data_IF_032009116348
#
_entry.id   IF_032009116348
#
_cell.length_a   1.000
_cell.length_b   1.000
_cell.length_c   1.000
_cell.angle_alpha   90.00
_cell.angle_beta   90.00
_cell.angle_gamma   90.00
#
_symmetry.space_group_name_H-M   'P 1'
#
loop_
_entity.id
_entity.type
_entity.pdbx_description
1 polymer ?
#
# COMPACT_ATOMS: atom_id res chain seq x y z
N UNK A 1 -16.31 3.71 -11.76
CA UNK A 1 -16.69 3.41 -11.00
C UNK A 1 -15.81 3.83 -9.80
N UNK A 2 -15.54 3.86 -8.38
CA UNK A 2 -14.42 4.07 -7.60
C UNK A 2 -13.50 3.09 -7.61
N UNK A 3 -11.99 3.51 -8.28
CA UNK A 3 -11.01 2.41 -7.93
C UNK A 3 -11.27 2.12 -6.12
N UNK A 4 -11.22 2.58 -5.05
CA UNK A 4 -11.27 2.69 -3.66
C UNK A 4 -12.35 1.71 -3.19
N UNK A 5 -12.46 1.42 -2.40
CA UNK A 5 -13.51 1.41 -1.33
C UNK A 5 -13.71 2.76 -0.11
N UNK A 6 -15.03 2.93 -0.05
CA UNK A 6 -15.21 4.07 0.80
C UNK A 6 -15.25 3.38 2.22
N UNK A 7 -14.36 4.06 2.84
CA UNK A 7 -14.49 3.58 4.09
C UNK A 7 -14.73 4.56 5.62
N UNK A 8 -15.31 4.17 6.66
CA UNK A 8 -15.91 5.55 7.42
C UNK A 8 -14.76 5.40 8.33
N UNK A 9 -13.69 6.86 7.97
CA UNK A 9 -12.27 7.13 8.29
C UNK A 9 -13.07 8.03 9.81
N UNK A 10 -12.81 7.18 10.97
CA UNK A 10 -13.07 7.36 12.68
C UNK A 10 -12.36 8.26 13.19
N UNK A 11 -12.42 9.35 13.50
CA UNK A 11 -11.47 10.03 14.20
C UNK A 11 -10.56 9.08 15.35
N UNK A 12 -10.50 7.81 15.43
CA UNK A 12 -9.89 6.88 16.66
C UNK A 12 -9.85 5.86 15.63
N UNK A 13 -8.54 5.05 15.28
CA UNK A 13 -8.53 4.20 14.26
C UNK A 13 -7.71 2.70 15.70
N UNK A 14 -7.19 1.49 14.84
CA UNK A 14 -6.84 0.59 16.15
C UNK A 14 -5.29 0.67 16.03
N UNK A 15 -4.81 0.23 16.62
CA UNK A 15 -3.67 0.78 17.08
C UNK A 15 -2.68 0.60 15.47
N UNK A 16 -1.08 1.19 15.48
CA UNK A 16 -0.19 2.03 14.52
C UNK A 16 -0.01 0.25 13.78
N UNK A 17 0.21 -0.88 14.25
CA UNK A 17 0.84 -1.95 13.48
C UNK A 17 -0.13 -2.46 13.21
N UNK A 18 -1.84 -2.40 13.38
CA UNK A 18 -2.38 -3.59 12.82
C UNK A 18 -3.02 -2.56 11.57
N UNK A 19 -3.17 -1.55 11.44
CA UNK A 19 -3.30 -0.51 10.42
C UNK A 19 -2.13 -0.41 9.35
N UNK A 20 -0.92 -0.69 9.25
CA UNK A 20 0.30 -1.44 9.32
C UNK A 20 0.00 -2.38 8.37
N UNK A 21 -0.22 -3.26 9.06
CA UNK A 21 -0.22 -4.95 8.73
C UNK A 21 -1.34 -4.99 7.63
N UNK A 22 -2.29 -3.89 8.13
CA UNK A 22 -3.69 -3.66 7.01
C UNK A 22 -3.68 -2.97 5.58
N UNK A 23 -2.54 -1.98 5.44
CA UNK A 23 -2.17 -1.20 4.29
C UNK A 23 -0.93 -1.78 4.00
N UNK A 24 0.12 -2.08 3.94
CA UNK A 24 1.05 -2.49 4.05
C UNK A 24 1.24 -3.34 3.21
N UNK A 25 0.82 -4.65 1.67
CA UNK A 25 0.96 -5.04 0.93
C UNK A 25 2.09 -5.67 0.79
N UNK A 26 2.19 -6.96 0.67
CA UNK A 26 3.51 -8.06 0.75
C UNK A 26 3.31 -7.98 -1.30
N UNK A 27 4.46 -8.44 -1.55
CA UNK A 27 4.46 -8.79 -2.95
C UNK A 27 4.11 -10.04 -2.98
N UNK A 28 2.89 -10.64 -4.56
CA UNK A 28 2.82 -11.51 -4.45
C UNK A 28 3.82 -12.57 -5.42
N UNK A 29 4.06 -13.40 -4.83
CA UNK A 29 5.24 -14.55 -5.84
C UNK A 29 4.76 -15.51 -6.87
N UNK A 30 3.18 -15.25 -7.13
CA UNK A 30 2.68 -16.30 -7.80
C UNK A 30 0.91 -15.71 -8.36
N UNK A 31 1.08 -15.87 -9.48
CA UNK A 31 -0.04 -15.41 -10.19
C UNK A 31 -1.51 -15.63 -9.43
N UNK A 32 -1.51 -16.87 -9.55
CA UNK A 32 -2.79 -17.95 -8.91
C UNK A 32 -2.69 -18.08 -7.60
N UNK A 33 -1.84 -17.30 -6.71
CA UNK A 33 -1.46 -17.50 -4.94
C UNK A 33 -0.95 -17.89 -4.74
N UNK A 34 -0.95 -18.52 -3.22
CA UNK A 34 -0.21 -19.34 -2.33
C UNK A 34 -0.51 -20.98 -2.89
N UNK A 35 0.09 -22.56 -2.79
CA UNK A 35 -0.41 -23.66 -3.18
C UNK A 35 -1.48 -23.76 -2.27
N UNK A 36 -2.40 -24.54 -3.12
CA UNK A 36 -3.75 -24.97 -2.49
C UNK A 36 -5.15 -23.76 -2.50
N UNK A 37 -4.38 -22.52 -2.90
CA UNK A 37 -5.77 -21.58 -3.76
C UNK A 37 -6.29 -22.31 -3.93
N UNK A 38 -7.81 -21.75 -3.46
CA UNK A 38 -9.39 -22.06 -4.37
C UNK A 38 -9.53 -21.20 -5.44
N UNK A 39 -8.54 -20.01 -5.29
CA UNK A 39 -9.25 -18.86 -5.91
C UNK A 39 -8.24 -18.62 -7.35
N UNK A 40 -9.11 -19.06 -8.77
CA UNK A 40 -8.34 -19.19 -9.76
C UNK A 40 -8.96 -17.49 -10.42
N UNK A 41 -7.46 -17.17 -10.49
CA UNK A 41 -7.93 -15.35 -10.54
C UNK A 41 -7.25 -15.34 -11.93
N UNK A 42 -8.14 -15.20 -12.74
CA UNK A 42 -8.79 -14.70 -14.37
C UNK A 42 -7.96 -13.76 -14.42
N UNK A 43 -7.78 -12.68 -13.47
CA UNK A 43 -6.74 -11.19 -13.77
C UNK A 43 -5.88 -11.64 -12.46
N UNK A 44 -4.87 -10.54 -13.25
CA UNK A 44 -3.27 -9.96 -12.36
C UNK A 44 -4.01 -9.04 -11.26
N UNK A 45 -3.38 -9.06 -10.68
CA UNK A 45 -3.40 -8.22 -9.60
C UNK A 45 -4.58 -8.21 -8.28
N UNK A 46 -5.18 -7.69 -7.59
CA UNK A 46 -5.85 -7.67 -6.05
C UNK A 46 -7.25 -8.09 -6.84
N UNK A 47 -7.70 -9.65 -6.12
CA UNK A 47 -9.46 -9.97 -6.29
C UNK A 47 -10.10 -8.65 -5.60
N UNK A 48 -9.75 -8.12 -4.69
CA UNK A 48 -10.65 -7.02 -3.97
C UNK A 48 -10.49 -5.22 -4.17
N UNK A 49 -11.52 -4.60 -4.01
CA UNK A 49 -10.78 -3.28 -4.72
C UNK A 49 -9.78 -2.89 -3.34
N UNK A 50 -9.42 -1.54 -4.20
CA UNK A 50 -8.44 -1.00 -3.12
C UNK A 50 -8.53 -0.42 -2.01
N UNK A 51 -8.26 0.26 -0.93
CA UNK A 51 -8.10 1.10 -0.28
C UNK A 51 -7.28 2.40 -0.49
N UNK A 52 -7.64 3.27 0.35
CA UNK A 52 -6.73 4.69 -0.32
C UNK A 52 -5.51 4.75 0.47
N UNK A 53 -5.14 3.69 1.74
CA UNK A 53 -3.98 3.93 2.57
C UNK A 53 -3.46 3.29 1.99
N UNK A 54 -3.47 1.73 1.24
CA UNK A 54 -2.89 0.78 0.64
C UNK A 54 -1.66 0.86 -0.08
N UNK A 55 -1.12 0.29 -0.08
CA UNK A 55 0.23 0.77 -0.77
C UNK A 55 1.50 -0.82 -1.14
N UNK A 56 1.86 -0.42 -2.21
CA UNK A 56 2.68 -1.86 -2.26
C UNK A 56 4.06 -1.30 -1.18
N UNK A 57 4.74 -2.65 -0.84
CA UNK A 57 5.91 -2.62 -0.24
C UNK A 57 7.44 -2.04 -0.87
N UNK A 58 7.74 -0.29 -0.32
CA UNK A 58 8.24 -0.39 -1.71
C UNK A 58 9.70 -0.15 -0.99
N UNK A 59 10.55 -0.74 -2.10
CA UNK A 59 12.03 -1.81 -1.70
C UNK A 59 12.98 -0.03 -1.35
N UNK A 60 12.90 0.45 -1.79
CA UNK A 60 13.61 1.80 -1.87
C UNK A 60 13.28 2.93 -0.67
N UNK A 61 12.23 2.92 0.01
CA UNK A 61 11.51 3.65 0.72
C UNK A 61 12.50 3.67 2.15
N UNK A 62 11.82 4.18 2.98
CA UNK A 62 12.26 3.94 4.46
C UNK A 62 11.62 2.72 5.25
N UNK A 63 12.16 2.12 6.15
CA UNK A 63 11.95 0.68 6.62
C UNK A 63 10.51 1.41 7.64
N UNK A 64 11.27 2.35 8.61
CA UNK A 64 10.31 3.04 9.48
C UNK A 64 10.04 4.60 9.01
N UNK A 65 8.47 4.36 8.24
CA UNK A 65 8.33 5.47 7.41
C UNK A 65 7.68 6.55 8.71
N UNK A 66 7.29 5.83 9.80
CA UNK A 66 6.82 6.73 10.80
C UNK A 66 7.90 8.21 11.28
N UNK A 67 8.69 7.30 11.81
CA UNK A 67 10.22 8.34 12.01
C UNK A 67 10.79 8.88 10.84
N UNK A 68 10.60 8.72 9.76
CA UNK A 68 10.96 9.41 8.49
C UNK A 68 10.06 10.42 7.56
N UNK A 69 8.97 10.44 8.38
CA UNK A 69 7.72 11.37 7.62
C UNK A 69 8.17 12.84 7.72
N UNK A 70 8.01 13.40 7.00
CA UNK A 70 8.36 14.77 6.76
C UNK A 70 9.52 15.17 6.81
N UNK A 71 10.88 13.95 6.27
CA UNK A 71 12.32 14.29 6.58
C UNK A 71 12.42 13.70 5.23
N UNK A 72 13.01 14.66 4.48
CA UNK A 72 13.70 14.50 3.02
C UNK A 72 14.93 14.14 3.02
N UNK A 73 15.48 12.89 2.10
CA UNK A 73 16.61 12.72 2.12
C UNK A 73 17.29 13.67 1.32
N UNK A 74 18.87 13.96 1.61
CA UNK A 74 18.77 15.00 1.18
C UNK A 74 20.08 14.16 0.14
N UNK A 75 19.58 13.86 -0.57
CA UNK A 75 20.25 13.30 -2.07
C UNK A 75 19.85 13.93 -3.16
N UNK A 76 20.48 14.43 -4.30
CA UNK A 76 20.30 14.74 -5.38
C UNK A 76 19.21 14.08 -6.61
N UNK A 77 17.90 14.23 -6.32
CA UNK A 77 17.16 13.42 -7.28
C UNK A 77 16.01 12.19 -5.99
N UNK A 78 16.15 12.68 -5.01
CA UNK A 78 15.32 11.88 -4.14
C UNK A 78 13.98 11.81 -4.29
N UNK A 79 12.97 11.10 -3.87
CA UNK A 79 12.00 11.36 -4.23
C UNK A 79 11.46 12.02 -2.54
N UNK A 80 10.05 13.09 -2.71
CA UNK A 80 9.84 13.29 -1.82
C UNK A 80 8.55 12.44 -0.93
N UNK A 81 9.05 12.40 0.12
CA UNK A 81 8.41 11.16 1.04
C UNK A 81 6.72 11.93 1.21
N UNK A 82 6.90 13.67 0.83
CA UNK A 82 5.34 13.73 1.18
C UNK A 82 3.98 13.86 0.12
N UNK A 83 2.94 12.85 0.62
CA UNK A 83 1.71 13.34 0.41
C UNK A 83 1.19 12.73 -0.92
N UNK A 84 1.86 12.43 -1.69
CA UNK A 84 1.21 11.23 -2.78
C UNK A 84 0.85 10.60 -3.11
N UNK A 85 -0.38 9.16 -2.81
CA UNK A 85 -0.41 7.99 -2.70
C UNK A 85 0.04 7.97 -4.56
N UNK A 86 1.09 6.99 -4.45
CA UNK A 86 1.72 6.62 -5.69
C UNK A 86 0.57 5.83 -6.49
N UNK A 87 -0.54 5.65 -6.00
CA UNK A 87 -2.03 5.37 -6.66
C UNK A 87 -2.18 5.86 -7.34
N UNK A 88 -1.99 7.42 -7.44
CA UNK A 88 -2.60 8.38 -8.32
C UNK A 88 -2.01 8.83 -9.32
N UNK A 89 -0.66 8.60 -9.49
CA UNK A 89 0.30 9.07 -10.36
C UNK A 89 0.55 8.29 -11.47
N UNK A 90 -0.77 7.15 -11.80
CA UNK A 90 -0.55 5.76 -12.87
C UNK A 90 -1.86 6.15 -13.57
N UNK A 91 -1.80 6.12 -14.99
CA UNK A 91 -3.26 7.22 -15.94
C UNK A 91 -3.96 5.88 -16.14
#
# INVERSE_FOLDING_TARGET
>A
MSRFIDEDRRPYTDLSTVESQRNDLTFEEFPEGPYGSSVMSEQLGKSKPWRVDQRPANRFDYENRELHNGMNRGYPGDDDNDTTPDALDEP
#
